data_IF_244815977155
#
_entry.id   IF_244815977155
#
_cell.length_a   1.000
_cell.length_b   1.000
_cell.length_c   1.000
_cell.angle_alpha   90.00
_cell.angle_beta   90.00
_cell.angle_gamma   90.00
#
_symmetry.space_group_name_H-M   'P 1'
#
loop_
_entity.id
_entity.type
_entity.pdbx_description
1 polymer ?
#
# COMPACT_ATOMS: atom_id res chain seq x y z
N UNK A 1 38.78 -37.41 -27.68
CA UNK A 1 37.88 -37.51 -26.50
C UNK A 1 37.17 -36.28 -25.64
N UNK A 2 36.32 -36.04 -25.95
CA UNK A 2 35.22 -35.83 -25.65
C UNK A 2 35.04 -35.62 -24.07
N UNK A 3 34.00 -34.84 -23.66
CA UNK A 3 32.82 -34.34 -23.93
C UNK A 3 33.04 -32.78 -22.88
N UNK A 4 32.72 -31.55 -22.72
CA UNK A 4 31.85 -30.71 -22.70
C UNK A 4 30.73 -30.90 -21.38
N UNK A 5 30.36 -29.28 -21.49
CA UNK A 5 28.99 -28.28 -20.27
C UNK A 5 28.26 -29.19 -19.70
N UNK A 6 27.96 -28.59 -18.56
CA UNK A 6 26.39 -28.72 -17.93
C UNK A 6 25.90 -27.24 -17.41
N UNK A 7 26.19 -25.93 -18.10
CA UNK A 7 24.87 -24.87 -17.76
C UNK A 7 23.73 -25.57 -17.46
N UNK A 8 23.46 -25.26 -16.52
CA UNK A 8 22.09 -25.53 -15.63
C UNK A 8 20.73 -24.45 -16.15
N UNK A 9 20.30 -25.09 -17.63
CA UNK A 9 19.30 -24.00 -18.76
C UNK A 9 17.93 -24.48 -17.96
N UNK A 10 17.28 -23.80 -17.04
CA UNK A 10 16.00 -23.85 -16.64
C UNK A 10 15.18 -24.30 -17.79
N UNK A 11 14.26 -24.89 -17.54
CA UNK A 11 13.21 -25.46 -19.15
C UNK A 11 12.33 -24.38 -19.27
N UNK A 12 12.45 -24.41 -20.50
CA UNK A 12 11.09 -23.83 -21.40
C UNK A 12 10.14 -24.49 -22.42
N UNK A 13 8.84 -24.99 -22.16
CA UNK A 13 8.03 -25.57 -23.02
C UNK A 13 8.12 -24.87 -24.65
N UNK A 14 8.06 -25.60 -25.63
CA UNK A 14 8.13 -24.47 -26.42
C UNK A 14 6.90 -25.00 -27.36
N UNK A 15 6.31 -24.20 -27.58
CA UNK A 15 5.15 -23.78 -28.10
C UNK A 15 5.64 -22.59 -29.31
N UNK A 16 5.07 -23.34 -30.50
CA UNK A 16 4.83 -22.58 -32.00
C UNK A 16 3.84 -23.50 -32.76
N UNK A 17 2.82 -22.51 -33.23
CA UNK A 17 2.61 -20.84 -33.85
C UNK A 17 1.16 -20.73 -33.44
N UNK A 18 1.02 -19.52 -34.09
CA UNK A 18 -0.36 -19.26 -34.65
C UNK A 18 0.12 -17.87 -34.75
N UNK A 19 -0.11 -17.23 -36.34
CA UNK A 19 -0.09 -15.59 -36.42
C UNK A 19 -1.48 -15.22 -35.54
N UNK A 20 -0.50 -14.01 -35.01
CA UNK A 20 -1.77 -13.11 -33.95
C UNK A 20 -1.09 -12.14 -33.31
N UNK A 21 -1.32 -10.73 -33.02
CA UNK A 21 -0.71 -10.42 -32.20
C UNK A 21 0.23 -10.80 -31.16
N UNK A 22 1.36 -10.26 -30.54
CA UNK A 22 1.97 -10.47 -29.59
C UNK A 22 1.74 -9.20 -28.66
N UNK A 23 1.16 -9.56 -28.36
CA UNK A 23 0.73 -8.73 -26.91
C UNK A 23 2.43 -8.32 -26.26
N UNK A 24 2.71 -6.86 -26.40
CA UNK A 24 4.02 -7.15 -25.35
C UNK A 24 3.48 -7.58 -24.02
N UNK A 25 3.65 -8.60 -23.59
CA UNK A 25 3.56 -9.06 -21.89
C UNK A 25 5.02 -8.22 -21.38
N UNK A 26 4.43 -6.91 -20.61
CA UNK A 26 5.09 -6.13 -19.84
C UNK A 26 5.31 -7.39 -18.96
N UNK A 27 6.33 -7.45 -19.05
CA UNK A 27 7.32 -8.41 -17.24
C UNK A 27 6.47 -7.93 -16.09
N UNK A 28 6.14 -7.89 -15.78
CA UNK A 28 5.83 -7.57 -14.52
C UNK A 28 7.39 -7.47 -13.79
N UNK A 29 7.88 -5.96 -12.70
CA UNK A 29 9.17 -6.25 -12.75
C UNK A 29 9.56 -6.30 -11.31
N UNK A 30 8.15 -5.71 -10.51
CA UNK A 30 8.03 -5.69 -8.74
C UNK A 30 7.92 -7.14 -8.40
N UNK A 31 8.97 -7.35 -7.39
CA UNK A 31 8.52 -9.23 -6.26
C UNK A 31 7.76 -9.46 -5.47
N UNK A 32 7.04 -7.66 -5.04
CA UNK A 32 5.82 -7.28 -4.43
C UNK A 32 5.10 -6.03 -4.44
N UNK A 33 3.87 -6.35 -4.49
CA UNK A 33 2.77 -4.92 -4.22
C UNK A 33 2.44 -5.00 -2.83
N UNK A 34 2.52 -3.58 -2.12
CA UNK A 34 2.10 -2.92 -0.98
C UNK A 34 1.18 -2.43 -1.33
N UNK A 35 -0.36 -3.30 -1.35
CA UNK A 35 -1.49 -2.43 -0.94
C UNK A 35 -1.94 -1.73 -0.06
N UNK A 36 -2.46 -0.61 -0.39
CA UNK A 36 -2.62 0.53 0.93
C UNK A 36 -4.24 0.63 0.62
N UNK A 37 -5.33 1.41 1.38
CA UNK A 37 -6.22 2.04 1.30
C UNK A 37 -6.51 2.49 2.44
N UNK A 38 -6.09 3.82 2.73
CA UNK A 38 -6.57 4.48 3.97
C UNK A 38 -8.34 5.25 4.36
N UNK A 39 -8.44 5.01 5.41
CA UNK A 39 -9.93 5.61 5.47
C UNK A 39 -9.55 7.23 6.31
N UNK A 40 -10.42 7.78 6.08
CA UNK A 40 -10.04 9.43 6.47
C UNK A 40 -11.62 9.86 6.91
N UNK A 41 -11.58 10.53 8.31
CA UNK A 41 -12.21 11.19 8.85
C UNK A 41 -13.70 11.66 7.54
N UNK A 42 -14.68 11.35 7.50
CA UNK A 42 -15.74 12.06 6.48
C UNK A 42 -16.92 12.38 6.96
N UNK A 43 -17.90 13.48 6.40
CA UNK A 43 -19.06 13.46 6.35
C UNK A 43 -19.91 13.37 5.13
N UNK A 44 -21.70 13.14 5.61
CA UNK A 44 -22.45 13.29 4.04
C UNK A 44 -22.61 14.31 3.70
N UNK A 45 -22.13 15.69 4.15
CA UNK A 45 -22.57 16.95 3.59
C UNK A 45 -21.66 17.81 3.06
N UNK A 46 -20.61 17.60 3.71
CA UNK A 46 -19.30 18.11 3.32
C UNK A 46 -18.04 17.47 4.29
N UNK A 47 -17.21 16.89 3.49
CA UNK A 47 -15.95 16.48 3.77
C UNK A 47 -15.56 17.58 4.55
N UNK A 48 -14.71 16.96 6.07
CA UNK A 48 -14.20 17.75 6.75
C UNK A 48 -13.01 18.10 6.08
N UNK A 49 -12.63 19.56 6.41
CA UNK A 49 -11.39 20.36 6.28
C UNK A 49 -10.49 20.87 7.46
N UNK A 50 -9.67 20.57 8.07
CA UNK A 50 -8.79 19.31 7.01
C UNK A 50 -9.51 18.11 7.23
N UNK A 51 -9.20 17.02 6.18
CA UNK A 51 -9.56 15.62 6.29
C UNK A 51 -8.18 15.23 6.84
N UNK A 52 -8.50 13.65 7.70
CA UNK A 52 -7.39 13.19 8.61
C UNK A 52 -7.36 11.70 8.18
N UNK A 53 -6.34 10.96 7.69
CA UNK A 53 -6.38 9.39 8.26
C UNK A 53 -6.72 9.40 9.70
N UNK A 54 -7.86 8.18 9.20
CA UNK A 54 -8.32 7.74 10.55
C UNK A 54 -7.92 6.08 10.89
N UNK A 55 -7.65 5.50 9.63
CA UNK A 55 -7.13 4.15 9.94
C UNK A 55 -6.03 3.68 8.20
N UNK A 56 -4.97 3.05 8.92
CA UNK A 56 -4.16 2.64 8.03
C UNK A 56 -3.53 1.31 7.76
N UNK A 57 -4.71 0.48 6.67
CA UNK A 57 -4.19 -0.84 6.81
C UNK A 57 -3.42 -0.72 5.57
N UNK A 58 -2.27 -1.85 5.70
CA UNK A 58 -1.42 -2.03 4.45
C UNK A 58 -1.67 -3.74 4.08
N UNK A 59 -1.43 -4.22 2.72
CA UNK A 59 -1.23 -5.66 2.54
C UNK A 59 -0.25 -5.94 1.84
N UNK A 60 0.74 -7.21 2.09
CA UNK A 60 1.99 -7.14 1.05
C UNK A 60 1.71 -8.33 0.38
N UNK A 61 1.77 -8.84 -1.12
CA UNK A 61 1.41 -9.49 -2.17
C UNK A 61 2.89 -9.81 -2.45
N UNK A 62 2.43 -11.13 -2.95
CA UNK A 62 3.93 -11.89 -4.08
C UNK A 62 3.23 -11.65 -5.11
N UNK A 63 4.04 -10.78 -5.95
CA UNK A 63 3.69 -10.86 -7.21
C UNK A 63 3.84 -11.96 -8.23
N UNK A 64 4.77 -13.48 -8.02
CA UNK A 64 4.86 -14.55 -8.70
C UNK A 64 3.62 -15.61 -8.16
N UNK A 65 3.36 -15.36 -7.06
CA UNK A 65 2.13 -16.30 -6.73
C UNK A 65 0.87 -15.75 -6.10
N UNK A 66 0.66 -14.50 -6.09
CA UNK A 66 -0.53 -13.85 -5.73
C UNK A 66 -1.15 -13.82 -4.42
N UNK A 67 0.00 -14.71 -3.33
CA UNK A 67 -0.22 -15.10 -1.96
C UNK A 67 -0.36 -13.59 -1.13
N UNK A 68 -1.05 -13.34 -0.03
CA UNK A 68 -0.85 -12.45 1.01
C UNK A 68 0.24 -12.82 2.06
N UNK A 69 1.62 -12.00 2.16
CA UNK A 69 2.33 -12.56 2.79
C UNK A 69 2.52 -11.62 4.20
N UNK A 70 1.80 -10.94 4.44
CA UNK A 70 1.28 -10.33 5.82
C UNK A 70 0.49 -8.74 5.39
N UNK A 71 -0.29 -8.60 6.55
CA UNK A 71 -0.83 -7.39 6.69
C UNK A 71 -0.20 -6.87 7.80
N UNK A 72 -0.44 -5.27 7.57
CA UNK A 72 -0.20 -4.07 8.06
C UNK A 72 -1.72 -3.19 8.67
N UNK A 73 -2.01 -2.69 10.10
CA UNK A 73 -3.09 -2.14 9.84
C UNK A 73 -2.69 -1.43 11.45
N UNK A 74 -3.18 0.01 11.45
CA UNK A 74 -3.17 0.57 12.65
C UNK A 74 -4.20 1.54 12.47
N UNK A 75 -5.20 2.29 13.73
CA UNK A 75 -5.82 3.15 13.70
C UNK A 75 -4.83 4.39 13.96
N UNK A 76 -5.29 6.07 13.24
CA UNK A 76 -4.60 6.97 13.25
C UNK A 76 -5.75 7.92 14.09
N UNK A 77 -5.25 8.96 15.19
CA UNK A 77 -5.96 9.64 16.36
C UNK A 77 -5.93 10.82 15.11
N UNK A 78 -7.18 11.49 14.60
CA UNK A 78 -7.41 12.76 13.92
C UNK A 78 -7.13 13.79 15.02
N UNK A 79 -6.53 14.50 14.75
CA UNK A 79 -5.77 16.14 15.71
C UNK A 79 -6.83 17.26 15.52
N UNK A 80 -7.37 17.78 13.93
CA UNK A 80 -8.12 18.46 14.05
C UNK A 80 -10.09 18.49 13.68
N UNK A 81 -10.23 16.95 13.73
CA UNK A 81 -11.67 16.52 13.82
C UNK A 81 -11.54 15.58 14.53
N UNK A 82 -11.66 15.50 15.96
CA UNK A 82 -10.96 14.36 16.78
C UNK A 82 -12.33 13.46 17.08
N UNK A 83 -13.32 13.95 17.11
CA UNK A 83 -15.10 13.18 16.89
C UNK A 83 -15.00 12.97 15.99
N UNK A 84 -15.34 11.41 15.25
CA UNK A 84 -16.23 10.97 14.29
C UNK A 84 -17.56 11.38 13.66
N UNK A 85 -17.74 11.45 12.78
CA UNK A 85 -19.25 12.27 12.50
C UNK A 85 -20.26 10.23 12.40
N UNK A 86 -21.23 10.24 12.85
CA UNK A 86 -22.44 8.83 12.90
C UNK A 86 -21.77 8.42 10.91
N UNK A 87 -22.22 9.52 9.99
CA UNK A 87 -22.21 8.74 8.63
C UNK A 87 -20.61 8.55 8.56
N UNK A 88 -19.22 8.55 8.98
CA UNK A 88 -18.28 8.32 9.06
C UNK A 88 -17.73 6.72 10.10
N UNK A 89 -18.39 6.96 10.94
CA UNK A 89 -18.64 5.40 11.97
C UNK A 89 -18.99 4.62 11.04
N UNK A 90 -20.39 4.83 10.45
CA UNK A 90 -20.84 3.82 9.62
C UNK A 90 -20.49 3.56 8.06
N UNK A 91 -19.93 4.35 7.48
CA UNK A 91 -19.43 4.13 6.56
C UNK A 91 -18.25 3.34 6.93
N UNK A 92 -17.21 3.61 7.33
CA UNK A 92 -15.94 2.85 7.73
C UNK A 92 -16.06 1.33 8.23
N UNK A 93 -16.60 1.68 9.56
CA UNK A 93 -17.02 0.70 10.86
C UNK A 93 -16.42 0.64 11.51
N UNK A 94 -15.06 1.91 11.69
CA UNK A 94 -14.51 2.56 12.86
C UNK A 94 -15.17 3.04 13.90
N UNK A 95 -14.75 2.26 15.41
CA UNK A 95 -15.36 2.88 16.17
C UNK A 95 -14.74 4.20 16.93
N UNK A 96 -15.08 5.34 18.02
CA UNK A 96 -14.59 6.59 18.02
C UNK A 96 -13.49 5.77 18.84
N UNK A 97 -14.02 4.87 19.85
CA UNK A 97 -12.80 4.47 20.92
C UNK A 97 -11.55 3.64 20.35
N UNK A 98 -11.83 3.35 18.75
CA UNK A 98 -10.55 2.93 18.08
C UNK A 98 -9.39 4.07 17.76
N UNK A 99 -9.87 5.54 17.14
CA UNK A 99 -9.47 6.40 17.02
C UNK A 99 -8.95 6.97 18.20
N UNK A 100 -9.41 7.08 19.24
CA UNK A 100 -9.15 7.56 20.64
C UNK A 100 -8.15 6.85 21.10
N UNK A 101 -7.52 5.85 21.21
CA UNK A 101 -6.59 4.98 20.87
C UNK A 101 -5.61 4.41 19.90
N UNK A 102 -5.53 5.44 19.12
CA UNK A 102 -5.07 5.29 17.51
C UNK A 102 -3.51 6.37 18.02
N UNK A 103 -2.38 5.84 17.21
CA UNK A 103 -1.15 6.58 17.25
C UNK A 103 -1.33 8.10 16.36
N UNK A 104 -0.60 8.81 16.31
CA UNK A 104 -0.58 9.87 15.36
C UNK A 104 0.02 9.04 14.19
N UNK A 105 -0.14 9.67 12.72
CA UNK A 105 -0.10 9.75 11.24
C UNK A 105 1.71 9.60 11.37
N UNK A 106 2.46 10.36 12.36
CA UNK A 106 4.35 10.02 11.67
C UNK A 106 4.04 8.85 12.90
N UNK A 107 3.82 8.35 13.63
CA UNK A 107 4.25 7.61 14.08
C UNK A 107 3.36 5.87 13.58
N UNK A 108 2.15 6.14 12.97
CA UNK A 108 1.43 5.24 11.94
C UNK A 108 2.94 5.09 10.69
N UNK A 109 3.47 6.09 9.94
CA UNK A 109 4.03 5.99 8.87
C UNK A 109 5.42 5.31 9.03
N UNK A 110 5.83 5.97 10.55
CA UNK A 110 7.33 4.59 10.92
C UNK A 110 6.73 3.43 11.42
N UNK A 111 5.93 3.03 12.14
CA UNK A 111 5.48 1.77 12.18
C UNK A 111 5.33 0.95 10.64
N UNK A 112 4.95 1.76 9.83
CA UNK A 112 4.57 0.84 8.53
C UNK A 112 6.04 0.72 7.43
N UNK A 113 7.20 2.18 8.36
CA UNK A 113 7.79 1.49 7.31
C UNK A 113 8.87 0.33 7.94
N UNK A 114 8.66 0.48 8.96
CA UNK A 114 9.58 -0.67 10.30
C UNK A 114 8.74 -2.40 9.88
N UNK A 115 7.74 -2.40 9.71
CA UNK A 115 6.98 -3.61 9.01
C UNK A 115 7.35 -4.36 8.04
N UNK A 116 7.56 -2.86 6.53
CA UNK A 116 8.11 -3.07 5.30
C UNK A 116 9.77 -3.88 5.71
N UNK A 117 10.68 -2.87 6.30
CA UNK A 117 11.49 -3.75 7.12
C UNK A 117 11.96 -4.86 7.68
N UNK A 118 10.75 -5.34 8.55
CA UNK A 118 10.83 -6.63 8.94
C UNK A 118 10.24 -7.44 8.20
N UNK A 119 9.66 -7.10 7.02
CA UNK A 119 9.16 -8.26 5.81
C UNK A 119 10.61 -8.22 4.94
N UNK A 120 11.45 -7.54 4.93
CA UNK A 120 12.63 -7.73 3.75
C UNK A 120 12.33 -6.77 2.77
N UNK A 121 10.89 -6.05 2.50
CA UNK A 121 10.48 -5.81 1.13
C UNK A 121 11.26 -4.49 1.29
N UNK A 122 11.93 -3.74 1.88
CA UNK A 122 12.70 -2.70 1.38
C UNK A 122 13.70 -2.86 0.53
N UNK A 123 14.51 -3.90 0.32
CA UNK A 123 15.48 -4.76 -0.44
C UNK A 123 15.66 -4.89 -1.75
N UNK A 124 13.72 -5.13 -1.79
CA UNK A 124 13.56 -6.00 -3.50
C UNK A 124 12.68 -4.68 -3.90
N UNK A 125 12.27 -5.00 -5.47
CA UNK A 125 12.04 -3.88 -6.18
C UNK A 125 10.42 -4.38 -5.92
N UNK A 126 9.90 -3.34 -5.36
CA UNK A 126 7.91 -3.11 -4.74
C UNK A 126 7.48 -1.80 -5.40
N UNK A 127 5.97 -2.08 -5.96
CA UNK A 127 5.67 -1.13 -6.04
C UNK A 127 4.15 -1.07 -4.77
N UNK A 128 3.53 0.49 -4.53
CA UNK A 128 2.63 0.87 -3.73
C UNK A 128 1.45 0.72 -4.37
N UNK A 129 0.09 0.17 -3.82
CA UNK A 129 -0.65 0.09 -5.04
C UNK A 129 -1.85 0.46 -4.13
N UNK A 130 -2.49 1.29 -4.63
CA UNK A 130 -3.78 1.87 -4.56
C UNK A 130 -5.07 1.99 -5.10
N UNK A 131 -6.12 1.47 -4.87
CA UNK A 131 -7.37 1.49 -5.93
C UNK A 131 -7.56 3.33 -6.85
N UNK A 132 -7.04 4.00 -6.33
CA UNK A 132 -7.16 5.44 -7.13
C UNK A 132 -6.07 6.46 -6.75
N UNK A 133 -5.94 7.47 -7.20
CA UNK A 133 -4.41 8.64 -6.77
C UNK A 133 -5.11 8.87 -5.68
N UNK A 134 -6.49 9.00 -5.03
CA UNK A 134 -6.69 9.57 -3.53
C UNK A 134 -6.13 9.71 -2.33
N UNK A 135 -5.75 8.10 -2.26
CA UNK A 135 -4.76 7.77 -0.59
C UNK A 135 -3.55 8.22 -0.65
N UNK A 136 -2.20 8.21 -1.61
CA UNK A 136 -1.33 8.63 -1.69
C UNK A 136 -0.52 9.99 -2.30
N UNK A 137 -1.34 10.29 -3.41
CA UNK A 137 -1.24 11.42 -3.93
C UNK A 137 -2.05 13.20 -3.43
N UNK A 138 -3.36 12.11 -2.90
CA UNK A 138 -4.27 13.49 -2.54
C UNK A 138 -4.34 13.44 -1.20
N UNK A 139 -4.59 12.30 0.00
CA UNK A 139 -5.08 12.05 1.27
C UNK A 139 -3.46 11.97 2.09
N UNK A 140 -2.56 11.41 2.17
CA UNK A 140 -1.20 11.38 2.69
C UNK A 140 -0.54 12.20 2.63
N UNK A 141 -0.64 12.81 1.10
CA UNK A 141 -0.13 14.25 0.50
C UNK A 141 -0.37 15.56 1.20
N UNK A 142 -1.83 15.53 1.66
CA UNK A 142 -2.28 16.93 2.27
C UNK A 142 -2.50 16.92 3.62
N UNK A 143 -1.95 15.45 4.00
CA UNK A 143 -2.06 15.68 5.72
C UNK A 143 -0.25 15.58 6.31
N UNK A 144 0.16 14.86 5.13
CA UNK A 144 1.50 15.41 5.99
C UNK A 144 1.87 16.52 5.73
N UNK A 145 1.87 17.32 4.58
CA UNK A 145 1.83 18.48 4.38
C UNK A 145 1.34 19.40 5.18
N UNK A 146 0.23 19.65 5.72
CA UNK A 146 -0.24 19.99 6.57
C UNK A 146 0.12 19.76 8.12
N UNK A 147 0.53 18.42 8.39
CA UNK A 147 0.91 17.97 9.96
C UNK A 147 2.70 18.30 9.74
N UNK A 148 3.40 19.27 8.98
CA UNK A 148 5.24 19.27 8.92
C UNK A 148 5.67 17.87 9.04
N UNK A 149 5.17 16.72 8.30
CA UNK A 149 5.17 15.41 8.38
C UNK A 149 6.19 14.93 7.01
N UNK A 150 7.14 14.37 7.24
CA UNK A 150 8.03 13.65 5.79
C UNK A 150 7.32 12.45 5.22
N UNK A 151 6.63 12.54 4.32
CA UNK A 151 6.44 11.57 3.64
C UNK A 151 7.29 10.98 2.74
N UNK A 152 7.24 9.26 3.47
CA UNK A 152 8.31 8.23 3.10
C UNK A 152 8.45 8.20 1.67
N UNK A 153 9.64 8.24 1.27
CA UNK A 153 9.81 8.35 -0.32
C UNK A 153 8.64 6.86 -1.26
N UNK A 154 8.65 5.91 -0.46
CA UNK A 154 8.37 4.83 -1.37
C UNK A 154 6.73 4.98 -1.86
N UNK A 155 5.78 6.22 -1.03
CA UNK A 155 5.10 6.24 -1.30
C UNK A 155 4.49 7.64 -2.98
N UNK A 156 5.71 7.62 -3.49
CA UNK A 156 5.72 8.53 -4.73
C UNK A 156 6.57 7.61 -5.78
N UNK A 157 6.13 6.64 -5.83
CA UNK A 157 6.74 5.73 -6.58
C UNK A 157 5.95 5.18 -7.46
#
# INVERSE_FOLDING_TARGET
>A
MEKMQRTNIGYMPSMVTSSGYLHDFQLQQFEYFVVVDFEATCDKEKIPQPQEIIEFPSVLVNSVTGEIEGSFRTYVQPTYHPLLTDFCKELTGIQQSQVDKGVSLSEALVMHDKWLEYKGVKRTNFAVVTWTNWDCQVMLESECRLKSIRKPRYFNR
#
